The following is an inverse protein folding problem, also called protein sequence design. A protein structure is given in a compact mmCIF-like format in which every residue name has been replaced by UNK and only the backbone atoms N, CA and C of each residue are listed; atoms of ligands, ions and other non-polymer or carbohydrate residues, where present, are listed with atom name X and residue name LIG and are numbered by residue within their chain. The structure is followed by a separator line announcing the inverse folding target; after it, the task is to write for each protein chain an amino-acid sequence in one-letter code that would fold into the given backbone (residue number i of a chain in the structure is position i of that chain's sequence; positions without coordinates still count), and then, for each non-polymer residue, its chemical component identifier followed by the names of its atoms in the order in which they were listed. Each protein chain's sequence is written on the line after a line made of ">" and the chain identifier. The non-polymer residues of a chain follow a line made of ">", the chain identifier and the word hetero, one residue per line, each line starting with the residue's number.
data_IF_478071704242
#
_entry.id   IF_478071704242
#
_cell.length_a   1.000
_cell.length_b   1.000
_cell.length_c   1.000
_cell.angle_alpha   90.00
_cell.angle_beta   90.00
_cell.angle_gamma   90.00
#
_symmetry.space_group_name_H-M   'P 1'
#
loop_
_entity.id
_entity.type
_entity.pdbx_description
1 polymer ?
#
# COMPACT_ATOMS: atom_id res chain seq x y z
N UNK A 1 -19.72 -0.28 -23.32
CA UNK A 1 -19.83 -1.14 -21.79
C UNK A 1 -18.56 -0.55 -21.07
N UNK A 2 -19.22 0.24 -19.88
CA UNK A 2 -18.27 0.50 -18.21
C UNK A 2 -17.77 -0.43 -18.14
N UNK A 3 -16.38 -0.46 -17.57
CA UNK A 3 -15.56 -0.85 -17.07
C UNK A 3 -15.38 -0.42 -15.31
N UNK A 4 -15.29 -1.35 -14.53
CA UNK A 4 -14.88 -1.23 -13.36
C UNK A 4 -14.00 -1.31 -13.45
N UNK A 5 -13.48 -0.09 -12.37
CA UNK A 5 -11.95 0.34 -12.05
C UNK A 5 -11.64 0.13 -10.34
N UNK A 6 -10.95 -1.02 -9.73
CA UNK A 6 -10.40 -1.12 -8.65
C UNK A 6 -9.57 -0.37 -7.96
N UNK A 7 -9.46 0.48 -6.98
CA UNK A 7 -8.02 0.70 -6.28
C UNK A 7 -8.06 -0.17 -5.04
N UNK A 8 -6.77 -0.81 -5.12
CA UNK A 8 -6.42 -1.77 -4.14
C UNK A 8 -5.64 -1.05 -2.89
N UNK A 9 -6.24 -0.68 -1.47
CA UNK A 9 -5.82 0.23 -0.82
C UNK A 9 -4.88 -1.46 0.64
N UNK A 10 -3.70 -0.99 -0.17
CA UNK A 10 -3.21 -2.14 0.96
C UNK A 10 -1.95 -1.46 2.37
N UNK A 11 -3.08 -1.92 3.14
CA UNK A 11 -2.84 -1.22 4.67
C UNK A 11 -1.77 -1.86 5.16
N UNK A 12 -0.37 -1.08 6.11
CA UNK A 12 0.52 -1.58 6.50
C UNK A 12 1.27 -2.67 5.54
N UNK A 13 2.57 -2.23 5.38
CA UNK A 13 3.57 -2.71 4.51
C UNK A 13 4.92 -3.75 5.30
N UNK A 14 4.16 -3.78 6.07
CA UNK A 14 5.65 -4.56 7.28
C UNK A 14 5.34 -6.30 6.85
N UNK A 15 5.60 -7.21 7.00
CA UNK A 15 5.64 -8.52 7.06
C UNK A 15 5.09 -9.06 6.24
N UNK A 16 3.52 -9.07 5.87
CA UNK A 16 2.20 -10.02 4.83
C UNK A 16 2.41 -8.95 4.01
N UNK A 17 1.93 -7.57 4.42
CA UNK A 17 2.02 -6.30 3.30
C UNK A 17 3.03 -6.20 2.64
N UNK A 18 4.18 -6.26 2.90
CA UNK A 18 5.03 -6.17 1.94
C UNK A 18 5.33 -7.25 1.24
N UNK A 19 4.89 -7.97 1.35
CA UNK A 19 4.79 -9.64 0.67
C UNK A 19 4.05 -9.47 -0.66
N UNK A 20 2.56 -8.74 -0.39
CA UNK A 20 1.27 -9.00 -0.98
C UNK A 20 1.66 -7.54 -2.03
N UNK A 21 2.31 -6.24 -1.16
CA UNK A 21 2.75 -5.31 -2.27
C UNK A 21 3.81 -5.69 -3.77
N UNK A 22 4.82 -6.85 -3.10
CA UNK A 22 5.29 -7.03 -4.05
C UNK A 22 4.84 -7.89 -5.47
N UNK A 23 3.64 -8.52 -5.15
CA UNK A 23 2.82 -9.91 -5.76
C UNK A 23 2.00 -9.15 -6.20
N UNK A 24 1.00 -8.04 -6.23
CA UNK A 24 -0.08 -7.59 -6.44
C UNK A 24 0.33 -6.68 -7.67
N UNK A 25 1.49 -6.27 -7.89
CA UNK A 25 1.21 -5.04 -9.35
C UNK A 25 1.26 -6.15 -10.61
N UNK A 26 1.96 -7.24 -10.30
CA UNK A 26 1.86 -8.64 -11.13
C UNK A 26 0.69 -8.81 -11.90
N UNK A 27 -0.48 -8.24 -11.07
CA UNK A 27 -2.05 -8.95 -11.68
C UNK A 27 -3.07 -7.74 -12.15
N UNK A 28 -1.99 -6.28 -11.53
CA UNK A 28 -2.67 -5.36 -12.28
C UNK A 28 -2.02 -4.78 -13.64
N UNK A 29 -0.77 -5.49 -14.35
CA UNK A 29 -0.48 -5.27 -15.52
C UNK A 29 -1.47 -5.41 -16.48
N UNK A 30 -1.43 -4.22 -17.38
CA UNK A 30 -2.40 -4.20 -18.59
C UNK A 30 -4.26 -4.19 -18.29
N UNK A 31 -3.58 -3.70 -17.10
CA UNK A 31 -5.75 -2.88 -16.58
C UNK A 31 -5.44 -1.91 -16.13
N UNK A 32 -6.48 -1.31 -16.06
CA UNK A 32 -6.93 0.41 -15.62
C UNK A 32 -6.88 0.61 -14.23
N UNK A 33 -6.75 -0.82 -13.38
CA UNK A 33 -6.76 -0.17 -11.97
C UNK A 33 -5.90 -0.58 -11.07
N UNK A 34 -5.68 0.45 -10.19
CA UNK A 34 -4.49 1.39 -9.37
C UNK A 34 -4.17 0.34 -7.87
N UNK A 35 -3.52 0.88 -7.16
CA UNK A 35 -2.73 0.46 -6.01
C UNK A 35 -2.25 1.87 -4.78
N UNK A 36 -2.71 1.74 -3.80
CA UNK A 36 -1.73 2.37 -3.03
C UNK A 36 -1.49 1.52 -1.49
N UNK A 37 -0.23 2.34 -1.43
CA UNK A 37 0.03 1.76 -0.25
C UNK A 37 0.05 2.83 1.25
N UNK A 38 0.06 2.15 1.97
CA UNK A 38 -0.75 3.05 3.16
C UNK A 38 0.25 2.43 4.79
N UNK A 39 1.51 3.31 4.92
CA UNK A 39 1.83 2.91 6.02
C UNK A 39 2.92 4.21 6.58
N UNK A 40 2.55 4.41 8.43
CA UNK A 40 3.23 5.47 8.66
C UNK A 40 5.09 4.78 9.32
N UNK A 41 5.31 3.70 9.24
CA UNK A 41 6.12 3.75 9.62
C UNK A 41 7.41 3.92 8.89
N UNK A 42 8.76 3.78 9.26
CA UNK A 42 9.68 3.91 8.56
C UNK A 42 11.00 2.67 8.46
N UNK A 43 11.90 2.42 8.07
CA UNK A 43 12.36 1.50 7.30
C UNK A 43 13.73 1.58 8.18
N UNK A 44 13.61 0.14 8.84
CA UNK A 44 14.75 -0.01 10.02
C UNK A 44 15.73 -0.83 9.10
N UNK A 45 17.24 -0.95 9.58
CA UNK A 45 18.05 -2.21 9.46
C UNK A 45 16.98 -3.63 9.26
N UNK A 46 16.09 -3.72 10.31
CA UNK A 46 16.02 -5.34 10.75
C UNK A 46 14.96 -5.67 9.63
N UNK A 47 14.42 -4.64 8.89
CA UNK A 47 13.37 -5.17 7.63
C UNK A 47 14.05 -5.26 6.25
N UNK A 48 15.34 -5.45 6.07
CA UNK A 48 15.98 -5.46 4.91
C UNK A 48 15.64 -7.17 4.31
N UNK A 49 16.20 -8.47 5.62
CA UNK A 49 15.69 -9.31 4.80
C UNK A 49 14.28 -10.05 5.12
N UNK A 50 13.25 -9.68 5.99
CA UNK A 50 12.17 -10.04 6.22
C UNK A 50 10.70 -9.02 5.23
N UNK A 51 11.18 -8.15 4.71
CA UNK A 51 9.96 -7.37 4.48
C UNK A 51 10.13 -6.85 2.93
N UNK A 52 11.59 -7.29 2.49
CA UNK A 52 11.97 -6.92 0.95
C UNK A 52 12.69 -5.86 0.67
N UNK A 53 12.60 -4.56 2.05
CA UNK A 53 13.54 -3.52 1.90
C UNK A 53 14.82 -3.96 1.71
N UNK A 54 15.58 -3.10 1.41
CA UNK A 54 17.28 -2.59 0.56
C UNK A 54 17.82 -1.73 1.98
N UNK A 55 19.29 -1.62 2.11
CA UNK A 55 19.68 -1.01 2.69
C UNK A 55 19.85 0.35 2.60
N UNK A 56 19.62 0.98 1.40
CA UNK A 56 19.29 2.19 1.04
C UNK A 56 17.64 2.77 0.99
N UNK A 57 16.95 1.83 1.53
CA UNK A 57 15.72 2.28 2.12
C UNK A 57 15.55 2.78 3.65
N UNK A 58 16.63 2.32 4.07
CA UNK A 58 16.68 2.30 5.35
C UNK A 58 16.44 4.14 6.08
N UNK A 59 15.66 4.66 6.66
CA UNK A 59 14.84 5.90 6.96
C UNK A 59 14.50 6.30 6.28
N UNK A 60 14.04 5.86 5.30
CA UNK A 60 12.85 6.06 4.42
C UNK A 60 11.42 5.44 4.89
N UNK A 61 10.08 6.40 4.68
CA UNK A 61 9.01 5.97 4.75
C UNK A 61 8.77 4.69 3.98
N UNK A 62 8.06 3.45 4.42
CA UNK A 62 7.76 2.35 4.07
C UNK A 62 6.68 2.07 2.86
N UNK A 63 5.98 3.00 2.96
CA UNK A 63 4.77 3.26 1.72
C UNK A 63 5.98 3.36 1.00
N UNK A 64 6.65 4.50 0.92
CA UNK A 64 7.40 5.47 -0.10
C UNK A 64 8.47 4.37 -0.49
N UNK A 65 8.69 3.64 0.36
CA UNK A 65 10.00 3.05 -0.41
C UNK A 65 9.37 2.21 -1.69
N UNK A 66 8.70 1.19 -1.12
CA UNK A 66 7.91 0.32 -1.32
C UNK A 66 7.09 0.73 -3.00
N UNK A 67 6.62 1.93 -2.76
CA UNK A 67 6.11 2.42 -4.07
C UNK A 67 6.89 2.55 -5.43
N UNK A 68 7.88 3.48 -4.96
CA UNK A 68 9.59 3.98 -5.78
C UNK A 68 9.79 2.45 -6.52
N UNK A 69 9.60 1.43 -5.75
CA UNK A 69 10.58 0.42 -6.43
C UNK A 69 9.31 -0.32 -7.17
N UNK A 70 8.28 -0.56 -6.67
CA UNK A 70 6.99 -1.08 -7.66
C UNK A 70 7.28 0.07 -9.76
N UNK A 71 6.79 1.50 -8.84
CA UNK A 71 6.87 2.06 -10.39
C UNK A 71 8.35 2.43 -11.09
N UNK A 72 9.40 1.91 -10.43
CA UNK A 72 10.19 1.43 -11.13
C UNK A 72 10.25 0.12 -12.20
N UNK A 73 10.09 -0.72 -11.46
CA UNK A 73 9.62 -1.87 -12.43
C UNK A 73 8.37 -2.62 -13.05
N UNK A 74 7.24 -1.76 -13.03
CA UNK A 74 6.05 -1.95 -13.17
C UNK A 74 5.67 -0.74 -14.05
N UNK A 75 4.83 -1.38 -15.20
CA UNK A 75 4.04 0.44 -15.61
C UNK A 75 2.93 0.14 -15.10
N UNK A 76 2.69 0.50 -13.48
CA UNK A 76 1.32 0.67 -13.16
C UNK A 76 1.73 1.83 -12.39
N UNK A 77 0.66 2.53 -11.85
CA UNK A 77 0.62 3.52 -10.95
C UNK A 77 0.44 3.23 -9.49
N UNK A 78 1.16 2.89 -8.74
CA UNK A 78 1.33 2.82 -7.15
C UNK A 78 1.35 4.36 -6.71
N UNK A 79 0.76 4.45 -5.81
CA UNK A 79 1.02 5.68 -4.77
C UNK A 79 1.40 5.32 -3.53
N UNK A 80 1.17 6.08 -2.65
CA UNK A 80 1.39 5.96 -1.33
C UNK A 80 1.09 6.81 -0.72
N UNK A 81 0.43 6.82 0.95
CA UNK A 81 0.62 7.63 1.95
C UNK A 81 1.50 6.95 3.20
N UNK A 82 1.97 8.41 3.92
CA UNK A 82 3.24 8.16 4.66
C UNK A 82 2.54 8.50 5.87
N UNK A 83 1.67 7.98 6.61
CA UNK A 83 1.15 8.38 7.58
C UNK A 83 0.09 7.37 8.14
N UNK A 84 0.11 6.87 9.13
CA UNK A 84 -0.55 5.83 9.81
C UNK A 84 -2.36 5.81 9.32
N UNK A 85 -3.00 4.54 9.21
CA UNK A 85 -4.07 4.62 8.35
C UNK A 85 -4.82 5.29 9.87
N UNK A 86 -6.06 6.02 9.22
CA UNK A 86 -7.33 6.49 10.29
C UNK A 86 -8.56 5.90 9.61
N UNK A 87 -9.69 5.97 10.69
CA UNK A 87 -10.87 6.12 9.81
C UNK A 87 -10.88 7.17 8.74
N UNK A 88 -10.87 8.36 9.22
CA UNK A 88 -10.81 9.45 8.36
C UNK A 88 -9.87 9.91 7.39
N UNK A 89 -8.38 9.32 7.48
CA UNK A 89 -7.84 9.46 6.15
C UNK A 89 -8.28 8.35 5.51
N UNK A 90 -8.03 7.44 5.88
CA UNK A 90 -8.88 6.17 4.97
C UNK A 90 -10.12 6.60 3.78
N UNK A 91 -11.00 7.27 4.92
CA UNK A 91 -12.34 8.07 4.02
C UNK A 91 -11.94 9.00 3.22
N UNK A 92 -10.84 9.61 3.57
CA UNK A 92 -10.34 10.96 2.52
C UNK A 92 -9.59 10.43 1.61
N UNK A 93 -8.88 9.57 1.23
CA UNK A 93 -8.24 8.48 -0.06
C UNK A 93 -9.32 8.05 -0.85
N UNK A 94 -10.29 7.47 -0.36
CA UNK A 94 -11.48 6.95 -0.71
C UNK A 94 -12.09 7.97 -2.08
N UNK A 95 -12.39 9.28 -1.07
CA UNK A 95 -13.23 10.62 -1.36
C UNK A 95 -12.14 11.19 -2.72
N UNK A 96 -11.28 11.14 -2.62
CA UNK A 96 -10.22 11.60 -3.24
C UNK A 96 -10.24 11.29 -4.44
N UNK A 97 -10.76 9.88 -4.59
CA UNK A 97 -10.40 8.49 -6.00
C UNK A 97 -11.68 8.10 -6.06
N UNK A 98 -12.80 8.73 -6.49
CA UNK A 98 -14.49 8.27 -6.77
C UNK A 98 -14.48 7.68 -8.17
N UNK A 99 -13.42 7.65 -8.74
CA UNK A 99 -13.60 7.26 -10.13
C UNK A 99 -13.40 5.25 -9.98
N UNK A 100 -12.71 4.83 -8.88
CA UNK A 100 -12.71 3.56 -8.34
C UNK A 100 -13.37 2.88 -7.56
N UNK A 101 -13.32 1.88 -7.42
CA UNK A 101 -14.12 1.28 -6.40
C UNK A 101 -13.13 0.48 -5.37
N UNK A 102 -12.93 0.93 -4.04
CA UNK A 102 -12.25 0.63 -3.53
C UNK A 102 -12.17 -0.93 -2.60
N UNK A 103 -10.84 -1.40 -2.55
CA UNK A 103 -10.56 -2.88 -2.39
C UNK A 103 -9.67 -2.59 -1.06
N UNK A 104 -10.17 -2.64 0.28
CA UNK A 104 -9.21 -2.45 1.12
C UNK A 104 -8.42 -4.04 1.92
N UNK A 105 -7.15 -4.16 2.10
CA UNK A 105 -6.43 -4.83 2.49
C UNK A 105 -5.90 -4.63 3.54
N UNK A 106 -6.42 -4.77 4.74
CA UNK A 106 -5.46 -4.87 5.75
C UNK A 106 -4.73 -5.95 6.31
N UNK A 107 -3.21 -4.86 6.29
CA UNK A 107 -2.20 -6.09 6.93
C UNK A 107 -1.39 -5.43 7.98
N UNK A 108 -1.71 -5.23 8.94
CA UNK A 108 -1.56 -4.91 10.00
C UNK A 108 -1.37 -5.77 11.08
N UNK A 109 -0.36 -5.55 12.03
CA UNK A 109 -0.49 -6.22 13.25
C UNK A 109 -0.72 -6.02 14.30
N UNK A 110 -1.07 -4.67 14.49
CA UNK A 110 -1.26 -3.95 16.03
C UNK A 110 -2.73 -3.95 16.07
N UNK A 111 -3.09 -4.35 17.11
CA UNK A 111 -4.83 -4.83 17.32
C UNK A 111 -5.71 -3.31 17.04
N UNK A 112 -4.78 -2.51 17.65
CA UNK A 112 -5.57 -1.03 17.38
C UNK A 112 -5.93 -0.57 16.10
N UNK A 113 -5.01 -1.16 15.16
CA UNK A 113 -5.40 -0.70 13.82
C UNK A 113 -6.08 -1.55 13.04
N UNK A 114 -6.11 -2.95 13.52
CA UNK A 114 -7.10 -3.84 13.29
C UNK A 114 -8.38 -3.64 13.60
N UNK A 115 -9.11 -3.14 14.59
CA UNK A 115 -10.07 -2.63 15.30
C UNK A 115 -10.18 -1.02 14.66
N UNK A 116 -9.55 -0.38 14.11
CA UNK A 116 -10.01 0.57 13.45
C UNK A 116 -10.59 0.48 11.98
N UNK A 117 -9.81 -0.63 11.16
CA UNK A 117 -10.35 -1.41 9.75
C UNK A 117 -11.81 -2.20 10.12
N UNK A 118 -11.71 -2.83 11.37
CA UNK A 118 -12.86 -3.59 11.06
C UNK A 118 -14.62 -3.14 11.84
N UNK A 119 -14.11 -1.60 12.10
CA UNK A 119 -15.36 -0.51 12.10
C UNK A 119 -16.30 -0.89 10.94
#
# INVERSE_FOLDING_TARGET
>A
MAYTRYKFYVIGVGGTGSLLARDLPKLLLGTSHKMILVDGDTVESKNIERQGYQAQDVGDNKALALSRKINSLYPIECEFDDKYCTYESLFALIQDDKGYVPVIIGCVDNDAARMILEK
#
